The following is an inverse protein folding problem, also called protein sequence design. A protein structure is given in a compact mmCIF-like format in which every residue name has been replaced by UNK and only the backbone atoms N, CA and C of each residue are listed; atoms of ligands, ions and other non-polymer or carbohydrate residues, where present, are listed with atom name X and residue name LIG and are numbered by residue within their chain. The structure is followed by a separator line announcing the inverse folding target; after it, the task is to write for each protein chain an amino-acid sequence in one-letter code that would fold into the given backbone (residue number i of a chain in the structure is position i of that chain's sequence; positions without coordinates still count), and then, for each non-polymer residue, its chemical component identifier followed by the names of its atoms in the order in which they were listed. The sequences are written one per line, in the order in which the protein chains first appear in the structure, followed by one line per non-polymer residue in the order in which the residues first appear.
data_IF_691812721628
#
_entry.id   IF_691812721628
#
_cell.length_a   1.000
_cell.length_b   1.000
_cell.length_c   1.000
_cell.angle_alpha   90.00
_cell.angle_beta   90.00
_cell.angle_gamma   90.00
#
_symmetry.space_group_name_H-M   'P 1'
#
loop_
_entity.id
_entity.type
_entity.pdbx_description
1 polymer ?
#
# COMPACT_ATOMS: atom_id res chain seq x y z
N UNK A 1 71.43 -3.84 -14.88
CA UNK A 1 71.38 -4.52 -13.66
C UNK A 1 70.67 -4.19 -13.01
N UNK A 2 69.33 -5.03 -12.41
CA UNK A 2 68.32 -4.33 -11.15
C UNK A 2 67.57 -3.25 -11.55
N UNK A 3 66.25 -2.65 -11.23
CA UNK A 3 65.37 -3.42 -10.14
C UNK A 3 64.20 -3.76 -10.65
N UNK A 4 63.49 -4.92 -10.37
CA UNK A 4 62.16 -4.93 -10.63
C UNK A 4 60.93 -4.28 -9.18
N UNK A 5 59.54 -3.82 -10.47
CA UNK A 5 58.43 -3.27 -9.69
C UNK A 5 57.38 -4.06 -10.71
N UNK A 6 57.27 -5.18 -9.39
CA UNK A 6 55.96 -6.04 -10.10
C UNK A 6 54.62 -4.95 -9.43
N UNK A 7 54.05 -4.17 -9.93
CA UNK A 7 53.24 -3.45 -9.48
C UNK A 7 51.97 -4.38 -9.36
N UNK A 8 51.76 -4.88 -8.15
CA UNK A 8 50.43 -5.43 -8.23
C UNK A 8 49.09 -4.82 -7.70
N UNK A 9 48.55 -4.42 -9.28
CA UNK A 9 47.53 -3.93 -8.65
C UNK A 9 46.23 -4.28 -7.72
N UNK A 10 46.04 -4.43 -6.71
CA UNK A 10 45.01 -4.80 -6.07
C UNK A 10 43.80 -4.36 -5.58
N UNK A 11 42.85 -4.49 -7.30
CA UNK A 11 41.95 -4.09 -7.33
C UNK A 11 40.78 -4.48 -6.21
N UNK A 12 40.57 -3.68 -5.28
CA UNK A 12 39.29 -3.79 -4.28
C UNK A 12 38.18 -3.27 -4.47
N UNK A 13 37.42 -4.75 -5.07
CA UNK A 13 36.05 -4.65 -5.36
C UNK A 13 35.47 -4.68 -3.98
N UNK A 14 34.82 -3.40 -4.02
CA UNK A 14 33.83 -2.72 -2.53
C UNK A 14 32.44 -3.39 -2.89
N UNK A 15 32.29 -4.68 -2.68
CA UNK A 15 31.13 -5.65 -2.56
C UNK A 15 30.01 -4.84 -2.05
N UNK A 16 29.24 -3.78 -3.08
CA UNK A 16 28.02 -2.98 -2.84
C UNK A 16 26.94 -3.81 -2.07
N UNK A 17 27.12 -4.20 -0.78
CA UNK A 17 26.16 -4.42 0.30
C UNK A 17 24.86 -3.80 -0.02
N UNK A 18 24.17 -4.04 -1.36
CA UNK A 18 22.80 -3.01 -1.27
C UNK A 18 21.88 -3.42 -0.39
N UNK A 19 21.95 -3.28 1.02
CA UNK A 19 20.67 -3.85 1.61
C UNK A 19 19.72 -2.80 1.35
N UNK A 20 19.04 -3.47 0.52
CA UNK A 20 17.10 -3.40 0.35
C UNK A 20 16.28 -2.99 1.85
N UNK A 21 16.67 -1.57 2.31
CA UNK A 21 15.50 -1.50 3.09
C UNK A 21 14.66 -1.64 2.62
N UNK A 22 14.02 -2.87 2.79
CA UNK A 22 12.64 -3.43 2.67
C UNK A 22 12.32 -2.29 3.86
N UNK A 23 11.49 -1.45 3.22
CA UNK A 23 10.36 -0.32 3.72
C UNK A 23 8.97 -1.18 4.19
N UNK A 24 8.80 -1.09 5.27
CA UNK A 24 7.76 -2.06 5.82
C UNK A 24 6.33 -1.32 5.29
N UNK A 25 5.31 -2.25 4.68
CA UNK A 25 4.55 -2.03 4.26
C UNK A 25 3.60 -1.49 5.53
N UNK A 26 2.04 -0.53 5.28
CA UNK A 26 1.78 0.22 6.41
C UNK A 26 0.62 -0.89 5.92
N UNK A 27 -0.10 -1.65 6.75
CA UNK A 27 -1.27 -2.20 6.78
C UNK A 27 -2.39 -1.12 7.42
N UNK A 28 -2.88 -1.02 6.57
CA UNK A 28 -4.53 -0.42 7.17
C UNK A 28 -5.36 -1.18 7.45
N UNK A 29 -6.78 -0.92 8.53
CA UNK A 29 -7.82 -1.88 8.75
C UNK A 29 -8.80 -0.94 7.97
N UNK A 30 -9.51 -2.12 7.22
CA UNK A 30 -10.74 -1.69 6.76
C UNK A 30 -12.11 -1.57 7.60
N UNK A 31 -12.70 -0.73 7.45
CA UNK A 31 -14.38 -0.31 8.40
C UNK A 31 -15.29 0.60 6.91
N UNK A 32 -16.46 -0.01 7.64
CA UNK A 32 -17.50 0.84 6.54
C UNK A 32 -17.53 2.42 6.96
N UNK A 33 -17.61 3.33 6.41
CA UNK A 33 -17.85 4.77 6.50
C UNK A 33 -18.95 4.80 7.53
N UNK A 34 -20.12 4.41 7.52
CA UNK A 34 -21.20 4.75 8.32
C UNK A 34 -20.94 6.08 9.01
N UNK A 35 -21.31 6.72 8.26
CA UNK A 35 -21.27 8.69 7.97
C UNK A 35 -20.03 9.20 8.70
N UNK A 36 -18.81 8.81 8.68
CA UNK A 36 -17.67 9.39 8.97
C UNK A 36 -17.29 9.96 7.91
N UNK A 37 -17.12 10.96 8.11
CA UNK A 37 -15.71 11.92 6.98
C UNK A 37 -14.27 11.00 7.01
N UNK A 38 -13.77 10.80 5.47
CA UNK A 38 -12.43 10.86 5.75
C UNK A 38 -11.42 12.05 6.37
N UNK A 39 -10.20 12.23 7.42
CA UNK A 39 -9.50 12.71 7.52
C UNK A 39 -8.55 13.06 6.73
N UNK A 40 -8.08 11.84 6.05
CA UNK A 40 -6.86 12.18 4.97
C UNK A 40 -7.36 11.46 3.40
N UNK A 41 -7.73 11.75 2.72
CA UNK A 41 -7.89 11.09 1.10
C UNK A 41 -6.35 10.91 0.42
N UNK A 42 -6.27 10.04 -0.40
CA UNK A 42 -4.60 9.56 -1.12
C UNK A 42 -5.51 8.73 -2.19
N UNK A 43 -4.28 9.39 -3.26
CA UNK A 43 -3.95 8.51 -4.33
C UNK A 43 -3.48 7.43 -4.26
N UNK A 44 -3.22 5.73 -4.96
CA UNK A 44 -3.04 5.32 -4.77
C UNK A 44 -2.39 4.63 -6.44
N UNK A 45 -1.42 4.19 -6.52
CA UNK A 45 -0.80 3.22 -7.61
C UNK A 45 -1.54 1.68 -7.16
N UNK A 46 -2.28 1.15 -7.62
CA UNK A 46 -2.75 -0.31 -7.18
C UNK A 46 -1.89 -1.55 -7.71
N UNK A 47 -1.06 -1.99 -6.89
CA UNK A 47 0.40 -2.95 -7.54
C UNK A 47 -0.27 -4.19 -7.22
N UNK A 48 -1.18 -4.69 -6.40
CA UNK A 48 -1.95 -6.16 -6.42
C UNK A 48 -3.34 -6.27 -6.01
N UNK A 49 -4.13 -7.12 -6.54
CA UNK A 49 -5.41 -7.15 -5.97
C UNK A 49 -5.49 -9.10 -5.45
N UNK A 50 -5.36 -9.47 -4.22
CA UNK A 50 -5.15 -10.88 -4.49
C UNK A 50 -6.72 -11.51 -3.31
N UNK A 51 -6.69 -12.78 -3.97
CA UNK A 51 -7.51 -13.47 -2.89
C UNK A 51 -7.11 -13.30 -1.27
N UNK A 52 -8.37 -12.80 -0.48
CA UNK A 52 -7.52 -12.75 0.69
C UNK A 52 -7.41 -14.32 1.43
N UNK A 53 -6.29 -14.91 2.13
CA UNK A 53 -6.28 -16.15 2.03
C UNK A 53 -5.63 -15.98 4.06
N UNK A 54 -6.28 -16.60 4.64
CA UNK A 54 -6.06 -16.87 6.28
C UNK A 54 -5.31 -18.09 5.74
N UNK A 55 -3.74 -17.99 5.78
CA UNK A 55 -2.80 -18.70 5.37
C UNK A 55 -2.98 -19.51 6.85
N UNK A 56 -2.43 -20.79 6.99
CA UNK A 56 -2.44 -21.95 7.49
C UNK A 56 -1.54 -21.98 8.93
N UNK A 57 -1.16 -20.24 8.70
CA UNK A 57 -0.40 -20.11 10.02
C UNK A 57 -1.30 -18.61 10.55
N UNK A 58 -2.30 -19.26 11.85
CA UNK A 58 -2.98 -18.00 12.47
C UNK A 58 -2.61 -17.53 13.74
N UNK A 59 -1.64 -16.83 13.39
CA UNK A 59 -1.00 -15.72 14.90
C UNK A 59 -1.13 -14.43 13.85
N UNK A 60 -2.75 -14.16 15.42
CA UNK A 60 -2.39 -12.41 15.32
C UNK A 60 -3.39 -11.41 14.46
N UNK A 61 -3.84 -11.81 13.48
CA UNK A 61 -4.66 -10.39 12.98
C UNK A 61 -6.19 -11.13 13.82
N UNK A 62 -6.82 -9.59 13.97
CA UNK A 62 -8.35 -9.58 14.74
C UNK A 62 -9.20 -10.30 13.98
N UNK A 63 -9.77 -11.42 14.67
CA UNK A 63 -10.43 -12.53 14.03
C UNK A 63 -11.83 -12.24 13.50
N UNK A 64 -12.28 -11.04 15.16
CA UNK A 64 -13.60 -11.04 14.75
C UNK A 64 -14.18 -9.62 13.10
N UNK A 65 -13.37 -9.30 12.53
CA UNK A 65 -14.06 -8.53 11.97
C UNK A 65 -13.64 -8.34 10.25
N UNK A 66 -12.46 -9.61 9.91
CA UNK A 66 -12.15 -9.78 8.69
C UNK A 66 -13.39 -11.14 8.12
N UNK A 67 -13.67 -12.13 9.16
CA UNK A 67 -14.64 -12.78 9.17
C UNK A 67 -16.00 -12.46 8.91
N UNK A 68 -16.43 -11.09 8.83
CA UNK A 68 -17.90 -10.39 8.44
C UNK A 68 -17.50 -9.70 7.62
N UNK A 69 -16.62 -10.16 7.18
CA UNK A 69 -16.17 -9.68 5.61
C UNK A 69 -16.98 -10.33 4.17
N UNK A 70 -17.47 -9.74 4.00
CA UNK A 70 -18.27 -11.01 2.26
C UNK A 70 -17.02 -10.12 0.90
N UNK A 71 -16.50 -11.97 0.71
CA UNK A 71 -15.29 -11.92 -0.39
C UNK A 71 -14.19 -11.02 -0.63
N UNK A 72 -13.21 -11.03 1.18
CA UNK A 72 -12.76 -10.26 1.42
C UNK A 72 -11.52 -10.60 0.36
N UNK A 73 -10.79 -9.68 -0.24
CA UNK A 73 -9.20 -9.19 -0.72
C UNK A 73 -8.29 -8.27 0.16
N UNK A 74 -6.99 -9.05 -0.02
CA UNK A 74 -6.01 -7.82 -0.02
C UNK A 74 -5.07 -7.07 -0.96
N UNK A 75 -5.63 -5.43 -1.13
CA UNK A 75 -5.12 -4.86 -1.90
C UNK A 75 -4.44 -4.33 -1.33
N UNK A 76 -2.89 -4.04 -2.75
CA UNK A 76 -1.48 -4.13 -2.52
C UNK A 76 -1.19 -2.66 -2.79
N UNK A 77 -0.86 -1.20 -2.82
CA UNK A 77 -0.60 -0.37 -3.57
C UNK A 77 0.27 0.60 -3.17
N UNK A 78 0.90 1.83 -3.72
CA UNK A 78 1.92 2.98 -3.06
C UNK A 78 1.25 3.61 -3.25
N UNK A 79 1.26 4.79 -2.27
CA UNK A 79 0.87 6.42 -2.48
C UNK A 79 1.43 7.25 -3.33
N UNK A 80 0.83 7.66 -4.10
CA UNK A 80 1.15 8.65 -5.18
C UNK A 80 0.92 10.28 -4.44
N UNK A 81 0.01 10.39 -3.92
CA UNK A 81 -0.74 11.70 -3.52
C UNK A 81 -1.35 11.73 -2.39
N UNK A 82 -1.29 12.72 -1.70
CA UNK A 82 -2.22 12.92 -0.31
C UNK A 82 -1.87 13.35 1.00
N UNK A 83 -1.97 12.70 1.81
CA UNK A 83 -1.26 13.15 3.13
C UNK A 83 0.42 13.05 3.28
N UNK A 84 0.63 14.14 3.63
CA UNK A 84 2.70 13.88 3.89
C UNK A 84 2.88 12.84 4.79
N UNK A 85 2.56 12.63 6.05
CA UNK A 85 2.94 11.36 6.37
C UNK A 85 2.45 9.83 6.15
N UNK A 86 1.75 9.68 5.28
CA UNK A 86 1.20 8.38 4.24
C UNK A 86 2.59 8.40 2.92
N UNK A 87 2.45 9.48 2.36
CA UNK A 87 2.94 9.73 0.60
C UNK A 87 4.58 8.69 1.17
N UNK A 88 4.59 8.02 -0.74
CA UNK A 88 5.15 7.33 -1.01
C UNK A 88 5.60 6.14 -0.05
N UNK A 89 4.60 5.95 0.54
CA UNK A 89 4.62 4.41 1.48
C UNK A 89 3.78 3.21 0.74
N UNK A 90 4.43 2.14 0.46
CA UNK A 90 3.52 1.45 0.66
C UNK A 90 2.69 0.87 1.52
N UNK A 91 1.05 0.25 1.11
CA UNK A 91 0.27 -0.19 2.02
C UNK A 91 -0.56 -1.29 1.65
N UNK A 92 -1.17 -2.25 2.58
CA UNK A 92 -2.13 -3.20 2.24
C UNK A 92 -3.30 -2.97 3.07
N UNK A 93 -4.45 -2.93 2.22
CA UNK A 93 -5.73 -3.22 2.75
C UNK A 93 -6.78 -4.18 2.53
N UNK A 94 -6.77 -5.01 3.72
CA UNK A 94 -7.64 -6.08 3.82
C UNK A 94 -9.51 -5.50 3.48
N UNK A 95 -10.02 -5.80 2.50
CA UNK A 95 -10.99 -5.07 2.32
C UNK A 95 -12.47 -5.56 1.55
N UNK A 96 -13.80 -5.85 1.27
CA UNK A 96 -14.62 -6.69 1.02
C UNK A 96 -14.24 -6.24 -0.70
N UNK A 97 -14.60 -7.39 -1.38
CA UNK A 97 -14.34 -7.24 -2.83
C UNK A 97 -15.19 -6.45 -3.56
N UNK A 98 -16.11 -5.96 -3.02
CA UNK A 98 -17.76 -5.42 -3.71
C UNK A 98 -16.87 -4.31 -3.88
N UNK A 99 -16.59 -3.32 -2.38
CA UNK A 99 -15.95 -1.65 -2.53
C UNK A 99 -15.02 -1.53 -3.53
N UNK A 100 -14.22 -2.73 -3.94
CA UNK A 100 -13.40 -2.49 -5.60
C UNK A 100 -13.70 -2.01 -6.55
N UNK A 101 -15.09 -2.26 -7.00
CA UNK A 101 -15.88 -2.39 -8.06
C UNK A 101 -15.34 -2.65 -9.00
N UNK A 102 -14.77 -2.09 -10.47
CA UNK A 102 -14.06 -2.55 -11.52
C UNK A 102 -12.47 -2.29 -11.54
N UNK A 103 -12.09 -2.11 -10.07
CA UNK A 103 -10.17 -1.48 -9.91
C UNK A 103 -9.38 -2.90 -10.63
N UNK A 104 -8.48 -2.80 -11.07
CA UNK A 104 -7.42 -3.72 -11.52
C UNK A 104 -5.92 -2.99 -10.75
N UNK A 105 -4.88 -4.41 -11.14
CA UNK A 105 -3.48 -3.95 -10.73
C UNK A 105 -3.40 -3.10 -12.17
N UNK A 106 -1.64 -2.02 -11.51
CA UNK A 106 -1.82 -0.84 -12.73
C UNK A 106 -2.58 0.52 -12.89
N UNK A 107 -4.17 0.63 -12.08
CA UNK A 107 -5.05 0.86 -12.28
C UNK A 107 -4.28 2.34 -10.65
N UNK A 108 -5.37 3.43 -11.05
CA UNK A 108 -5.16 4.64 -9.54
C UNK A 108 -6.40 4.42 -9.00
N UNK A 109 -6.53 4.11 -7.63
CA UNK A 109 -7.28 4.51 -6.20
C UNK A 109 -7.89 5.51 -5.50
N UNK A 110 -8.22 6.11 -5.43
CA UNK A 110 -8.38 7.11 -4.52
C UNK A 110 -9.18 6.03 -3.22
N UNK A 111 -8.26 6.32 -1.80
CA UNK A 111 -8.41 5.73 -0.49
C UNK A 111 -8.99 6.77 0.15
N UNK A 112 -10.40 7.03 0.82
CA UNK A 112 -10.28 7.64 2.37
C UNK A 112 -10.31 7.31 3.38
N UNK A 113 -9.56 7.41 4.25
CA UNK A 113 -8.97 7.58 5.70
C UNK A 113 -9.36 8.00 6.74
N UNK A 114 -9.07 7.35 7.71
CA UNK A 114 -9.29 8.18 8.94
C UNK A 114 -8.17 7.95 9.96
N UNK A 115 -7.40 8.92 10.84
CA UNK A 115 -6.39 8.78 11.27
C UNK A 115 -5.22 8.02 10.45
N UNK A 116 -4.33 7.60 10.70
CA UNK A 116 -3.10 6.83 9.87
C UNK A 116 -3.19 5.46 9.26
N UNK A 117 -4.20 4.80 9.83
CA UNK A 117 -4.44 3.42 9.28
C UNK A 117 -6.05 2.74 9.10
N UNK A 118 -6.88 3.69 9.17
CA UNK A 118 -8.26 3.21 9.02
C UNK A 118 -8.76 3.78 7.68
N UNK A 119 -8.55 2.51 6.79
CA UNK A 119 -9.30 3.37 5.25
C UNK A 119 -10.92 2.87 5.54
N UNK A 120 -11.53 3.62 4.96
CA UNK A 120 -13.05 3.71 5.37
C UNK A 120 -14.09 3.90 3.89
N UNK A 121 -13.08 4.17 2.99
CA UNK A 121 -13.69 3.88 1.25
C UNK A 121 -12.80 4.14 0.23
N UNK A 122 -13.52 3.68 -0.70
CA UNK A 122 -12.16 3.13 -1.93
C UNK A 122 -12.94 4.28 -3.25
N UNK A 123 -12.23 4.77 -4.09
CA UNK A 123 -13.22 5.08 -5.77
C UNK A 123 -12.32 5.03 -6.86
N UNK A 124 -12.69 4.44 -7.64
CA UNK A 124 -11.75 4.76 -9.12
C UNK A 124 -11.34 5.85 -9.70
N UNK A 125 -10.04 6.44 -9.96
CA UNK A 125 -9.68 7.27 -10.68
C UNK A 125 -8.85 7.08 -11.67
N UNK A 126 -8.45 8.41 -12.68
CA UNK A 126 -8.28 7.99 -13.99
C UNK A 126 -6.84 9.40 -13.87
N UNK A 127 -6.43 9.64 -12.68
CA UNK A 127 -5.75 10.72 -12.65
C UNK A 127 -4.94 10.64 -11.17
N UNK A 128 -3.74 11.15 -11.17
CA UNK A 128 -2.29 10.96 -9.96
C UNK A 128 -2.98 12.51 -9.24
N UNK A 129 -3.61 13.44 -9.68
CA UNK A 129 -3.54 14.73 -9.33
C UNK A 129 -4.83 15.03 -9.22
N UNK A 130 -6.11 14.17 -8.89
CA UNK A 130 -7.72 14.42 -9.30
C UNK A 130 -7.64 15.25 -8.17
N UNK A 131 -8.44 16.15 -7.96
CA UNK A 131 -8.49 17.00 -6.73
C UNK A 131 -10.15 16.19 -5.92
N UNK A 132 -9.62 15.96 -4.85
CA UNK A 132 -10.55 14.85 -4.27
C UNK A 132 -11.04 15.83 -3.00
N UNK A 133 -11.22 17.11 -2.98
CA UNK A 133 -11.63 18.08 -1.98
C UNK A 133 -13.14 17.97 -1.40
N UNK A 134 -13.84 17.73 -2.72
CA UNK A 134 -15.48 17.49 -2.74
C UNK A 134 -16.02 16.26 -2.53
N UNK A 135 -14.51 15.01 -2.48
CA UNK A 135 -15.33 13.39 -2.91
C UNK A 135 -15.73 13.38 -0.90
N UNK A 136 -16.93 12.43 -0.85
CA UNK A 136 -17.06 11.93 0.72
C UNK A 136 -17.38 10.74 0.30
N UNK A 137 -17.20 10.07 1.30
CA UNK A 137 -17.62 8.64 1.65
C UNK A 137 -19.05 8.23 1.76
N UNK A 138 -19.46 8.21 0.03
CA UNK A 138 -21.39 8.09 0.20
C UNK A 138 -21.70 6.62 0.37
N UNK A 139 -22.76 6.09 1.26
CA UNK A 139 -23.32 4.48 0.82
C UNK A 139 -24.10 5.02 -0.88
N UNK A 140 -24.02 4.75 -1.54
CA UNK A 140 -24.87 4.47 -2.78
C UNK A 140 -25.37 3.29 -3.00
#
# INVERSE_FOLDING_TARGET
MLKNFSATLILIFTLLSGGCAMATDLTMNWEWPADREPTDKLIISVEGINKHSSGWFGLKKSPSFVEAMPDPVDLTGKVLSGSDLLSQKSIVITLPKLELGEVSAGELLAVGVIGDKTCICVRKVTDKDEDLSEWKCSQD
#
